data_IF_636215531059
#
_entry.id   IF_636215531059
#
_cell.length_a   1.000
_cell.length_b   1.000
_cell.length_c   1.000
_cell.angle_alpha   90.00
_cell.angle_beta   90.00
_cell.angle_gamma   90.00
#
_symmetry.space_group_name_H-M   'P 1'
#
loop_
_entity.id
_entity.type
_entity.pdbx_description
1 polymer ?
#
# COMPACT_ATOMS: atom_id res chain seq x y z
N UNK A 1 29.96 24.53 -18.52
CA UNK A 1 29.22 23.63 -18.01
C UNK A 1 28.47 22.53 -17.84
N UNK A 2 29.31 21.26 -18.04
CA UNK A 2 28.44 20.48 -18.53
C UNK A 2 27.88 19.51 -17.40
N UNK A 3 26.59 19.08 -17.33
CA UNK A 3 25.71 18.72 -16.54
C UNK A 3 26.50 16.68 -16.16
N UNK A 4 27.37 16.51 -15.79
CA UNK A 4 27.36 15.26 -15.33
C UNK A 4 26.83 14.13 -14.20
N UNK A 5 25.45 14.75 -14.97
CA UNK A 5 24.78 13.47 -13.72
C UNK A 5 23.46 12.08 -14.09
N UNK A 6 24.11 11.51 -15.22
CA UNK A 6 23.62 10.96 -16.04
C UNK A 6 24.09 9.45 -15.88
N UNK A 7 24.35 9.29 -14.95
CA UNK A 7 25.06 7.62 -14.92
C UNK A 7 25.00 7.01 -13.21
N UNK A 8 23.85 6.65 -12.81
CA UNK A 8 24.02 4.84 -13.21
C UNK A 8 22.88 4.13 -13.22
N UNK A 9 21.87 4.25 -14.18
CA UNK A 9 20.61 3.72 -14.30
C UNK A 9 20.84 2.54 -15.18
N UNK A 10 21.62 2.86 -16.17
CA UNK A 10 22.49 2.06 -17.65
C UNK A 10 23.01 0.82 -17.25
N UNK A 11 23.49 0.88 -15.72
CA UNK A 11 24.99 0.08 -15.23
C UNK A 11 23.71 -0.91 -14.44
N UNK A 12 22.91 -0.37 -13.76
CA UNK A 12 22.19 -1.19 -13.03
C UNK A 12 20.99 -2.32 -13.62
N UNK A 13 20.29 -1.96 -14.57
CA UNK A 13 19.73 -2.36 -16.18
C UNK A 13 20.28 -3.31 -16.54
N UNK A 14 22.11 -3.33 -16.48
CA UNK A 14 22.66 -3.93 -17.53
C UNK A 14 23.28 -5.02 -16.52
N UNK A 15 24.25 -4.63 -15.34
CA UNK A 15 24.25 -5.79 -14.78
C UNK A 15 23.19 -6.81 -14.02
N UNK A 16 21.85 -6.37 -13.99
CA UNK A 16 20.63 -7.33 -13.85
C UNK A 16 20.36 -7.72 -14.76
N UNK A 17 20.48 -7.55 -16.24
CA UNK A 17 20.36 -7.96 -17.34
C UNK A 17 21.53 -9.27 -17.46
N UNK A 18 22.59 -8.86 -16.91
CA UNK A 18 23.62 -10.10 -17.24
C UNK A 18 23.89 -11.09 -16.02
N UNK A 19 22.91 -10.72 -15.21
CA UNK A 19 22.24 -12.11 -14.17
C UNK A 19 21.12 -12.56 -14.67
N UNK A 20 20.10 -12.18 -15.14
CA UNK A 20 18.63 -12.98 -15.41
C UNK A 20 19.77 -14.00 -16.63
N UNK A 21 20.67 -13.60 -17.84
CA UNK A 21 20.82 -14.49 -19.24
C UNK A 21 22.21 -15.17 -18.72
N UNK A 22 22.18 -15.74 -17.27
CA UNK A 22 23.11 -16.81 -16.93
C UNK A 22 21.89 -17.59 -15.99
N UNK A 23 21.13 -17.61 -15.36
CA UNK A 23 20.27 -18.49 -14.58
C UNK A 23 19.72 -19.11 -15.04
N UNK A 24 19.99 -20.57 -15.51
CA UNK A 24 18.61 -21.54 -15.11
C UNK A 24 18.51 -21.80 -13.70
N UNK A 25 18.95 -20.81 -12.94
CA UNK A 25 18.46 -20.64 -11.19
C UNK A 25 16.94 -19.84 -11.44
N UNK A 26 16.51 -19.03 -12.22
CA UNK A 26 15.52 -18.36 -11.99
C UNK A 26 14.53 -19.07 -12.15
N UNK A 27 14.56 -20.44 -13.77
CA UNK A 27 13.82 -20.54 -13.94
C UNK A 27 13.01 -21.70 -12.35
N UNK A 28 14.73 -22.07 -11.87
CA UNK A 28 14.31 -23.14 -11.05
C UNK A 28 13.37 -22.62 -9.85
N UNK A 29 13.85 -21.25 -9.18
CA UNK A 29 12.86 -20.25 -8.16
C UNK A 29 11.56 -20.05 -8.55
N UNK A 30 11.37 -20.39 -9.85
CA UNK A 30 10.23 -19.98 -10.81
C UNK A 30 8.60 -21.11 -10.93
N UNK A 31 9.62 -22.19 -10.80
CA UNK A 31 8.71 -23.48 -11.33
C UNK A 31 7.13 -23.96 -10.31
N UNK A 32 6.95 -22.76 -9.18
CA UNK A 32 6.03 -23.67 -8.60
C UNK A 32 4.71 -22.45 -8.81
N UNK A 33 3.90 -22.10 -9.69
CA UNK A 33 2.95 -21.73 -10.30
C UNK A 33 3.04 -20.06 -10.02
N UNK A 34 3.19 -19.46 -11.72
CA UNK A 34 2.91 -18.14 -11.71
C UNK A 34 1.84 -17.61 -11.33
N UNK A 35 1.18 -16.49 -10.79
CA UNK A 35 0.03 -15.65 -11.08
C UNK A 35 0.53 -14.47 -11.75
N UNK A 36 -0.16 -13.78 -12.77
CA UNK A 36 0.16 -12.36 -13.32
C UNK A 36 -0.40 -11.26 -12.06
N UNK A 37 0.76 -10.31 -11.52
CA UNK A 37 0.52 -9.72 -10.47
C UNK A 37 -0.80 -8.43 -10.82
N UNK A 38 -1.17 -8.57 -12.72
CA UNK A 38 -2.09 -7.41 -13.24
C UNK A 38 -2.95 -8.47 -12.91
N UNK A 39 -3.57 -9.40 -14.11
CA UNK A 39 -4.69 -10.21 -14.23
C UNK A 39 -4.79 -11.38 -12.81
N UNK A 40 -4.18 -11.92 -12.03
CA UNK A 40 -3.92 -13.26 -11.70
C UNK A 40 -4.29 -14.63 -12.42
N UNK A 41 -4.37 -14.28 -13.18
CA UNK A 41 -4.36 -15.67 -14.36
C UNK A 41 -3.36 -16.42 -14.22
N UNK A 42 -3.19 -17.78 -13.89
CA UNK A 42 -2.17 -18.63 -13.97
C UNK A 42 -1.40 -18.45 -15.40
N UNK A 43 0.44 -18.63 -15.14
CA UNK A 43 0.88 -17.95 -16.04
C UNK A 43 1.61 -19.65 -16.33
N UNK A 44 1.34 -19.95 -18.00
CA UNK A 44 1.91 -21.20 -18.07
C UNK A 44 3.79 -21.12 -17.83
N UNK A 45 4.24 -22.70 -17.49
CA UNK A 45 5.87 -22.51 -17.53
C UNK A 45 6.30 -22.14 -19.08
N UNK A 46 7.12 -21.74 -19.25
CA UNK A 46 7.72 -21.19 -20.65
C UNK A 46 7.21 -20.28 -21.56
N UNK A 47 5.90 -19.84 -21.20
CA UNK A 47 5.46 -18.59 -21.80
C UNK A 47 6.36 -17.43 -21.31
N UNK A 48 6.85 -16.51 -22.65
CA UNK A 48 7.22 -15.38 -22.36
C UNK A 48 6.07 -13.88 -21.74
N UNK A 49 5.48 -14.04 -22.60
CA UNK A 49 3.91 -13.19 -21.89
C UNK A 49 3.07 -13.99 -21.06
N UNK A 50 1.81 -13.00 -20.48
CA UNK A 50 0.61 -13.14 -20.05
C UNK A 50 -0.34 -13.56 -21.01
N UNK A 51 -1.29 -14.14 -21.31
CA UNK A 51 -1.84 -14.74 -22.36
C UNK A 51 -3.17 -13.47 -22.08
N UNK A 52 -3.84 -12.89 -20.66
CA UNK A 52 -4.49 -11.98 -20.65
C UNK A 52 -4.36 -10.61 -20.93
N UNK A 53 -3.29 -10.63 -20.13
CA UNK A 53 -2.93 -8.84 -20.31
C UNK A 53 -1.81 -7.81 -20.96
N UNK A 54 -1.07 -9.18 -21.51
CA UNK A 54 0.42 -8.96 -22.20
C UNK A 54 1.10 -8.40 -21.48
N UNK A 55 1.51 -8.56 -20.52
CA UNK A 55 2.58 -8.34 -19.51
C UNK A 55 3.52 -9.61 -19.64
N UNK A 56 5.05 -8.92 -20.09
CA UNK A 56 6.02 -10.43 -20.22
C UNK A 56 6.59 -10.14 -19.00
N UNK A 57 7.39 -11.38 -19.11
CA UNK A 57 7.64 -12.15 -17.55
C UNK A 57 8.97 -11.36 -16.90
N UNK A 58 9.58 -10.63 -17.55
CA UNK A 58 10.67 -9.61 -17.13
C UNK A 58 9.24 -8.36 -16.19
N UNK A 59 8.64 -7.96 -17.07
CA UNK A 59 7.52 -6.73 -15.95
C UNK A 59 6.58 -7.75 -15.00
N UNK A 60 6.37 -9.18 -15.26
CA UNK A 60 5.82 -9.77 -14.12
C UNK A 60 6.80 -9.97 -12.63
N UNK A 61 8.51 -10.36 -13.20
CA UNK A 61 9.39 -10.03 -12.32
C UNK A 61 9.98 -8.79 -11.63
N UNK A 62 9.97 -8.03 -12.60
CA UNK A 62 10.16 -6.63 -11.67
C UNK A 62 8.61 -6.08 -11.01
N UNK A 63 7.48 -5.89 -11.61
CA UNK A 63 6.49 -6.45 -10.58
C UNK A 63 6.63 -7.06 -9.26
N UNK A 64 7.81 -8.11 -9.30
CA UNK A 64 7.61 -8.61 -7.50
C UNK A 64 8.68 -7.88 -7.14
N UNK A 65 9.56 -7.27 -7.42
CA UNK A 65 10.77 -6.73 -7.04
C UNK A 65 10.60 -5.68 -6.74
N UNK A 66 10.47 -4.94 -5.05
CA UNK A 66 10.07 -3.87 -4.74
C UNK A 66 11.01 -2.46 -4.95
N UNK A 67 10.86 -3.06 -5.87
CA UNK A 67 11.84 -1.35 -7.24
C UNK A 67 11.16 -0.04 -6.23
N UNK A 68 12.28 0.97 -5.94
CA UNK A 68 11.91 2.57 -5.00
C UNK A 68 11.22 2.69 -6.64
N UNK A 69 10.20 3.47 -6.48
CA UNK A 69 9.23 4.28 -7.11
C UNK A 69 10.04 5.49 -7.38
N UNK A 70 10.06 5.55 -8.93
CA UNK A 70 10.43 6.94 -9.62
C UNK A 70 9.20 7.41 -10.04
N UNK A 71 9.12 9.20 -9.99
CA UNK A 71 8.06 10.16 -10.41
C UNK A 71 8.51 9.46 -11.84
N UNK A 72 7.13 9.55 -12.82
CA UNK A 72 6.66 9.39 -14.18
C UNK A 72 6.68 7.73 -14.34
N UNK A 73 7.01 7.02 -13.28
CA UNK A 73 6.73 5.29 -13.57
C UNK A 73 4.75 5.25 -13.82
N UNK A 74 4.40 4.03 -14.29
CA UNK A 74 3.18 3.17 -14.25
C UNK A 74 3.06 2.98 -13.27
N UNK A 75 2.50 3.10 -11.89
CA UNK A 75 2.21 2.64 -10.87
C UNK A 75 0.66 1.90 -10.95
N UNK A 76 0.84 0.41 -11.19
CA UNK A 76 -0.13 -0.42 -10.56
C UNK A 76 -0.49 -0.88 -9.69
N UNK A 77 -1.94 -1.29 -8.85
CA UNK A 77 -2.54 -1.57 -7.93
C UNK A 77 -2.68 -3.06 -8.20
N UNK A 78 -1.70 -3.79 -7.98
CA UNK A 78 -1.63 -5.36 -7.63
C UNK A 78 -2.13 -5.65 -6.32
N UNK A 79 -2.70 -7.02 -6.06
CA UNK A 79 -3.18 -7.79 -5.02
C UNK A 79 -2.08 -8.99 -4.46
N UNK A 80 -1.35 -9.10 -5.09
CA UNK A 80 0.40 -9.51 -5.37
C UNK A 80 1.23 -9.11 -3.84
N UNK A 81 0.91 -9.81 -3.36
CA UNK A 81 2.26 -9.74 -2.02
C UNK A 81 3.65 -9.41 -2.50
N UNK A 82 4.59 -8.30 -2.39
CA UNK A 82 5.87 -8.35 -2.82
C UNK A 82 6.56 -9.41 -1.61
N UNK A 83 7.68 -9.58 -2.24
CA UNK A 83 8.64 -10.87 -1.42
C UNK A 83 9.19 -10.28 0.01
N UNK A 84 9.60 -8.92 -0.19
CA UNK A 84 10.18 -8.29 0.65
C UNK A 84 9.02 -7.50 2.05
N UNK A 85 8.01 -7.81 1.80
CA UNK A 85 6.90 -7.43 3.00
C UNK A 85 6.22 -8.72 3.35
N UNK A 86 7.00 -9.37 4.36
CA UNK A 86 6.06 -10.90 4.88
C UNK A 86 4.57 -10.01 5.58
N UNK A 87 3.79 -11.34 5.58
CA UNK A 87 2.52 -10.64 6.08
C UNK A 87 2.53 -10.19 7.61
N UNK A 88 3.43 -10.81 8.47
CA UNK A 88 3.79 -10.49 9.74
C UNK A 88 3.82 -9.19 10.15
N UNK A 89 4.97 -8.18 9.16
CA UNK A 89 5.36 -7.14 8.91
C UNK A 89 3.95 -6.08 9.28
N UNK A 90 3.55 -6.54 8.45
CA UNK A 90 1.89 -5.84 8.01
C UNK A 90 0.70 -6.14 8.92
N UNK A 91 0.70 -7.18 9.50
CA UNK A 91 -0.12 -7.39 10.40
C UNK A 91 0.18 -6.75 11.96
N UNK A 92 1.38 -6.73 12.29
CA UNK A 92 1.95 -5.76 13.34
C UNK A 92 2.21 -4.46 13.13
N UNK A 93 2.48 -3.73 11.86
CA UNK A 93 2.49 -2.71 11.55
C UNK A 93 1.09 -2.19 11.30
N UNK A 94 0.48 -3.27 11.06
CA UNK A 94 -1.20 -2.43 11.07
C UNK A 94 -1.78 -2.39 12.32
N UNK A 95 -1.93 -3.72 13.44
CA UNK A 95 -2.34 -3.90 14.67
C UNK A 95 -2.14 -2.51 15.56
N UNK A 96 -0.31 -3.00 15.91
CA UNK A 96 0.26 -1.90 16.41
C UNK A 96 1.11 -0.58 16.38
N UNK A 97 1.01 -0.75 14.74
CA UNK A 97 1.05 0.66 14.08
C UNK A 97 -0.14 2.32 14.51
N UNK A 98 0.32 3.05 14.33
CA UNK A 98 -0.85 4.21 14.28
C UNK A 98 -1.60 4.01 13.37
N UNK A 99 -2.75 4.50 13.44
CA UNK A 99 -3.49 4.33 12.07
C UNK A 99 -3.39 4.70 11.27
N UNK A 100 -2.84 4.19 10.03
CA UNK A 100 -2.28 4.69 8.82
C UNK A 100 -1.00 3.97 8.34
N UNK A 101 -0.04 4.26 9.77
CA UNK A 101 1.24 3.06 9.25
C UNK A 101 1.75 1.86 8.39
N UNK A 102 0.73 1.02 8.53
CA UNK A 102 0.74 0.09 7.63
C UNK A 102 0.49 0.21 5.99
N UNK A 103 -0.33 1.16 6.20
CA UNK A 103 0.03 2.17 4.15
C UNK A 103 0.94 2.15 4.32
N UNK A 104 2.33 3.17 4.47
CA UNK A 104 3.03 3.93 5.19
C UNK A 104 4.10 2.67 4.34
N UNK A 105 4.37 1.25 4.88
CA UNK A 105 4.80 0.44 4.62
C UNK A 105 4.53 -0.38 3.83
N UNK A 106 3.15 -0.30 3.54
CA UNK A 106 2.69 -1.08 1.66
C UNK A 106 3.21 -0.03 0.90
N UNK A 107 3.83 1.27 1.20
CA UNK A 107 4.13 2.33 0.25
C UNK A 107 2.83 2.80 -0.33
N UNK A 108 1.68 2.69 0.34
CA UNK A 108 0.46 3.52 -0.51
C UNK A 108 0.52 4.93 0.43
N UNK A 109 0.69 5.74 0.35
CA UNK A 109 1.49 6.72 0.81
C UNK A 109 0.33 8.14 0.47
N UNK A 110 -0.45 8.01 -0.41
CA UNK A 110 -1.62 9.01 -0.46
C UNK A 110 -2.72 8.62 0.85
N UNK A 111 -2.82 6.87 0.52
CA UNK A 111 -4.05 6.62 1.55
C UNK A 111 -3.39 6.79 3.01
N UNK A 112 -2.28 6.41 3.52
CA UNK A 112 -1.40 6.73 4.53
C UNK A 112 -1.49 8.22 4.86
N UNK A 113 -1.89 8.96 4.32
CA UNK A 113 -1.94 10.66 4.52
C UNK A 113 -3.15 10.86 4.65
N UNK A 114 -4.20 10.59 4.11
CA UNK A 114 -5.63 10.49 4.20
C UNK A 114 -6.14 10.29 5.70
N UNK A 115 -5.44 8.83 6.31
CA UNK A 115 -5.29 8.56 7.87
C UNK A 115 -5.29 9.92 8.54
N UNK A 116 -3.55 10.20 8.29
CA UNK A 116 -2.97 10.80 8.99
C UNK A 116 -3.91 12.26 8.97
N UNK A 117 -4.12 12.71 8.13
CA UNK A 117 -5.51 13.88 7.91
C UNK A 117 -6.86 14.14 8.76
N UNK A 118 -6.98 12.52 8.62
CA UNK A 118 -8.14 12.35 9.29
C UNK A 118 -8.13 11.83 10.45
N UNK A 119 -7.39 11.58 11.14
CA UNK A 119 -6.48 11.42 12.76
C UNK A 119 -6.37 12.81 13.43
N UNK A 120 -5.48 13.72 12.62
CA UNK A 120 -5.25 15.28 13.23
C UNK A 120 -6.46 15.73 12.98
N UNK A 121 -7.56 15.92 12.16
CA UNK A 121 -9.04 16.57 12.12
C UNK A 121 -9.65 16.14 12.92
N UNK A 122 -9.68 15.11 13.63
CA UNK A 122 -10.26 13.63 15.03
C UNK A 122 -9.30 14.74 16.20
N UNK A 123 -8.08 14.57 16.42
CA UNK A 123 -7.88 14.91 17.61
C UNK A 123 -8.03 16.48 17.77
N UNK A 124 -8.41 17.51 16.56
CA UNK A 124 -8.11 18.70 16.72
C UNK A 124 -10.05 18.87 16.83
N UNK A 125 -10.80 17.91 16.70
CA UNK A 125 -12.78 18.34 16.78
C UNK A 125 -12.61 18.21 18.60
N UNK A 126 -11.99 17.18 19.16
CA UNK A 126 -11.60 16.47 20.54
C UNK A 126 -11.40 17.23 21.30
N UNK A 127 -10.10 17.92 20.95
CA UNK A 127 -9.30 19.11 21.69
C UNK A 127 -10.23 20.56 21.72
N UNK A 128 -11.00 20.79 20.44
CA UNK A 128 -11.67 22.05 20.51
C UNK A 128 -13.39 21.98 21.24
N UNK A 129 -13.92 20.74 21.45
CA UNK A 129 -14.74 20.15 21.71
C UNK A 129 -14.25 19.26 23.09
N UNK A 130 -13.82 19.25 24.05
CA UNK A 130 -13.46 18.63 24.72
C UNK A 130 -14.77 17.66 25.41
N UNK A 131 -14.50 16.27 25.30
CA UNK A 131 -15.56 15.68 26.26
C UNK A 131 -16.33 16.52 27.70
N UNK A 132 -17.38 17.27 27.83
CA UNK A 132 -17.21 17.47 29.52
C UNK A 132 -17.71 16.47 30.27
N UNK A 133 -16.47 16.05 31.26
CA UNK A 133 -16.70 14.91 32.13
C UNK A 133 -17.10 15.69 33.62
N UNK A 134 -17.29 16.58 33.38
CA UNK A 134 -17.64 17.63 34.69
C UNK A 134 -18.81 17.55 35.03
N UNK A 135 -19.00 17.02 36.56
CA UNK A 135 -19.68 16.87 37.66
C UNK A 135 -21.15 17.04 37.32
N UNK A 136 -21.71 15.77 38.44
CA UNK A 136 -23.20 15.66 38.01
C UNK A 136 -24.08 16.88 38.90
N UNK A 137 -24.30 17.78 37.75
CA UNK A 137 -25.22 19.16 37.94
C UNK A 137 -26.68 18.66 37.90
N UNK A 138 -27.81 19.43 38.44
CA UNK A 138 -29.44 18.92 38.35
C UNK A 138 -29.67 19.26 36.38
N UNK A 139 -28.59 20.07 35.46
CA UNK A 139 -28.81 20.56 34.44
C UNK A 139 -27.97 19.46 33.23
N UNK A 140 -27.34 18.38 33.71
CA UNK A 140 -26.51 17.06 33.09
C UNK A 140 -27.19 16.79 31.57
N UNK A 141 -28.78 16.76 31.67
CA UNK A 141 -29.70 16.15 30.81
C UNK A 141 -29.83 17.02 29.78
N UNK A 142 -29.52 18.20 29.73
CA UNK A 142 -29.86 19.63 28.62
C UNK A 142 -28.28 19.50 28.01
N UNK A 143 -27.07 19.67 29.24
CA UNK A 143 -25.79 19.67 28.53
C UNK A 143 -25.49 18.26 27.94
N UNK A 144 -25.68 17.52 28.36
CA UNK A 144 -25.14 16.05 27.71
C UNK A 144 -26.21 16.06 26.02
N UNK A 145 -27.53 16.73 26.28
CA UNK A 145 -27.87 16.51 24.70
C UNK A 145 -27.46 17.69 23.64
N UNK A 146 -27.30 18.69 24.44
CA UNK A 146 -26.45 19.82 23.74
C UNK A 146 -25.08 19.36 23.12
N UNK A 147 -24.07 18.93 24.44
CA UNK A 147 -22.78 18.58 23.97
C UNK A 147 -23.13 17.17 22.91
N UNK A 148 -23.93 16.46 22.86
CA UNK A 148 -24.51 15.39 21.70
C UNK A 148 -24.07 16.25 20.70
N UNK A 149 -25.07 17.07 20.11
CA UNK A 149 -25.29 17.68 18.84
C UNK A 149 -23.66 18.25 18.45
N UNK A 150 -22.80 18.42 18.89
CA UNK A 150 -20.88 18.73 18.74
C UNK A 150 -20.16 17.74 19.27
N UNK A 151 -20.55 16.18 19.81
CA UNK A 151 -19.86 15.30 19.82
C UNK A 151 -19.99 14.13 18.60
N UNK A 152 -21.06 14.30 17.73
CA UNK A 152 -21.83 13.89 16.61
C UNK A 152 -20.38 13.64 15.22
N UNK A 153 -19.94 14.74 15.24
CA UNK A 153 -18.46 14.86 13.80
C UNK A 153 -17.71 14.19 14.36
N UNK A 154 -17.10 14.35 16.09
CA UNK A 154 -15.88 13.24 16.43
C UNK A 154 -16.45 11.98 16.19
N UNK A 155 -17.69 11.32 17.07
CA UNK A 155 -17.99 10.08 17.27
C UNK A 155 -17.88 9.56 16.04
N UNK A 156 -18.75 10.34 14.50
CA UNK A 156 -18.90 9.99 13.03
C UNK A 156 -17.51 9.60 12.57
N UNK A 157 -16.85 10.97 12.79
CA UNK A 157 -14.95 10.72 12.33
C UNK A 157 -14.41 9.32 13.19
N UNK A 158 -14.54 9.43 14.24
CA UNK A 158 -13.65 8.25 14.83
C UNK A 158 -14.61 6.57 14.33
N UNK A 159 -15.47 6.80 14.13
CA UNK A 159 -16.22 5.38 13.28
C UNK A 159 -15.86 5.01 11.98
N UNK A 160 -15.72 5.94 11.17
CA UNK A 160 -15.15 6.09 10.25
C UNK A 160 -13.57 5.56 10.04
N UNK A 161 -12.49 6.24 10.73
CA UNK A 161 -11.32 6.18 11.34
C UNK A 161 -11.12 4.49 11.24
N UNK A 162 -12.19 4.00 12.67
CA UNK A 162 -11.82 2.50 13.16
C UNK A 162 -12.27 1.40 11.92
N UNK A 163 -13.99 1.94 11.00
CA UNK A 163 -14.13 1.27 9.86
C UNK A 163 -13.26 1.02 9.28
N UNK A 164 -12.16 2.42 8.44
CA UNK A 164 -11.04 2.04 7.56
C UNK A 164 -10.13 1.29 8.01
N UNK A 165 -9.64 1.50 9.01
CA UNK A 165 -8.55 0.58 10.21
C UNK A 165 -8.82 -0.98 10.08
N UNK A 166 -9.96 -1.36 10.69
CA UNK A 166 -10.78 -2.87 10.62
C UNK A 166 -10.28 -3.56 9.25
N UNK A 167 -11.19 -2.77 8.13
CA UNK A 167 -11.38 -2.76 6.82
C UNK A 167 -10.14 -3.15 5.98
N UNK A 168 -8.86 -2.04 6.13
CA UNK A 168 -7.13 -2.57 5.89
C UNK A 168 -6.73 -4.24 6.98
N UNK A 169 -7.05 -3.97 7.67
CA UNK A 169 -6.34 -4.95 8.78
C UNK A 169 -7.68 -6.47 7.99
N UNK A 170 -8.45 -6.48 7.68
CA UNK A 170 -8.96 -7.37 7.28
C UNK A 170 -9.05 -8.21 5.79
N UNK A 171 -8.66 -6.88 4.91
CA UNK A 171 -8.30 -7.00 3.71
C UNK A 171 -6.53 -7.56 3.74
N UNK A 172 -6.07 -7.02 4.60
CA UNK A 172 -4.56 -7.86 4.79
C UNK A 172 -4.35 -9.25 5.07
N UNK A 173 -5.24 -9.58 6.02
CA UNK A 173 -5.39 -11.21 6.65
C UNK A 173 -6.15 -11.97 5.42
N UNK A 174 -7.23 -11.04 4.84
CA UNK A 174 -7.82 -12.17 3.30
C UNK A 174 -6.66 -12.10 2.48
N UNK A 175 -5.38 -11.11 2.35
CA UNK A 175 -5.05 -11.14 1.11
C UNK A 175 -5.65 -10.70 0.09
N UNK A 176 -6.79 -9.45 -0.01
CA UNK A 176 -6.77 -8.53 -0.31
C UNK A 176 -6.68 -7.62 -0.86
N UNK A 177 -5.73 -7.06 0.47
CA UNK A 177 -5.01 -5.52 0.49
C UNK A 177 -4.25 -5.53 -0.80
N UNK A 178 -4.50 -4.26 -1.74
CA UNK A 178 -3.61 -4.22 -3.08
C UNK A 178 -2.38 -2.84 -2.43
N UNK A 179 -1.16 -3.62 -3.28
CA UNK A 179 0.12 -3.14 -3.16
C UNK A 179 0.40 -1.85 -4.49
N UNK A 180 0.98 -0.87 -4.08
CA UNK A 180 1.58 -0.07 -5.56
C UNK A 180 2.85 -1.43 -6.27
N UNK A 181 2.68 -1.59 -7.14
CA UNK A 181 3.34 -2.19 -8.27
C UNK A 181 4.18 -1.52 -9.65
N UNK A 182 5.22 -1.21 -9.95
CA UNK A 182 6.06 -0.38 -10.77
C UNK A 182 5.75 -1.73 -12.00
N UNK A 183 4.92 -1.52 -13.11
CA UNK A 183 5.27 -1.69 -14.48
C UNK A 183 6.26 -0.49 -15.31
N UNK A 184 7.02 -1.21 -15.39
CA UNK A 184 7.74 -0.72 -16.81
C UNK A 184 7.23 -1.30 -18.03
N UNK A 185 6.34 -0.53 -19.20
CA UNK A 185 5.93 -0.54 -20.16
C UNK A 185 7.39 -0.14 -20.87
N UNK A 186 8.10 -1.04 -21.22
CA UNK A 186 8.72 -0.69 -22.01
C UNK A 186 8.02 0.21 -22.97
N UNK A 187 8.46 1.27 -23.51
CA UNK A 187 7.65 2.36 -24.67
C UNK A 187 8.06 1.65 -25.95
N UNK A 188 7.49 1.18 -26.99
CA UNK A 188 7.59 0.50 -28.07
C UNK A 188 8.70 1.30 -28.91
N UNK A 189 10.15 1.35 -28.74
CA UNK A 189 11.11 2.05 -29.46
C UNK A 189 10.56 1.54 -31.22
#
# INVERSE_FOLDING_TARGET
>A
MTNNNETPIVELGQSYRRRIQSDDRLDALFMREMRCPYCQTKIMKGTAKCKHCGLTKEQIYYAKLTAPYKAGQNILMSKVRPAELPLWKMGVGGVFGFLGVHCFIAKRYLRGLLYWLLLISFIVVMCVFPPNFGDAAPNAVRYAFESRTYLFPGDLLGIILLGMWVWDLFAIFLRQFKYPVVVQLSEEA
#
